data_IF_218998415273
#
_entry.id   IF_218998415273
#
_cell.length_a   1.000
_cell.length_b   1.000
_cell.length_c   1.000
_cell.angle_alpha   90.00
_cell.angle_beta   90.00
_cell.angle_gamma   90.00
#
_symmetry.space_group_name_H-M   'P 1'
#
loop_
_entity.id
_entity.type
_entity.pdbx_description
1 polymer ?
#
# COMPACT_ATOMS: atom_id res chain seq x y z
N UNK A 1 11.03 -68.16 0.21
CA UNK A 1 11.45 -67.35 -0.49
C UNK A 1 12.31 -66.25 0.34
N UNK A 2 13.46 -66.40 -0.29
CA UNK A 2 14.04 -65.75 -1.30
C UNK A 2 13.88 -64.24 -0.65
N UNK A 3 14.88 -63.13 -0.70
CA UNK A 3 16.85 -63.37 -0.14
C UNK A 3 17.35 -62.07 -0.26
N UNK A 4 18.67 -62.50 0.56
CA UNK A 4 19.63 -61.47 0.72
C UNK A 4 19.97 -60.22 0.18
N UNK A 5 20.59 -59.01 0.64
CA UNK A 5 21.69 -58.93 0.54
C UNK A 5 21.91 -57.38 0.80
N UNK A 6 22.99 -56.68 1.85
CA UNK A 6 23.15 -55.67 2.10
C UNK A 6 24.28 -55.48 0.50
N UNK A 7 24.35 -54.28 0.21
CA UNK A 7 25.61 -53.47 0.83
C UNK A 7 25.77 -51.93 -0.20
N UNK A 8 25.67 -51.25 0.45
CA UNK A 8 27.09 -49.86 0.91
C UNK A 8 27.14 -49.08 -0.63
N UNK A 9 27.42 -47.62 -0.55
CA UNK A 9 28.52 -46.56 -1.10
C UNK A 9 27.82 -46.05 -2.26
N UNK A 10 27.81 -44.33 -1.69
CA UNK A 10 28.10 -43.01 -2.20
C UNK A 10 28.30 -43.30 -3.72
N UNK A 11 27.61 -42.23 -4.45
CA UNK A 11 28.68 -41.31 -5.35
C UNK A 11 27.46 -40.21 -5.71
N UNK A 12 28.30 -38.86 -5.31
CA UNK A 12 27.85 -37.14 -6.34
C UNK A 12 26.25 -36.99 -6.82
N UNK A 13 25.64 -36.13 -6.33
CA UNK A 13 25.63 -35.10 -7.14
C UNK A 13 23.74 -35.02 -7.32
N UNK A 14 23.41 -34.26 -6.19
CA UNK A 14 22.12 -32.90 -7.27
C UNK A 14 22.21 -32.23 -5.54
N UNK A 15 22.36 -31.00 -6.02
CA UNK A 15 21.66 -30.06 -5.28
C UNK A 15 20.65 -29.94 -4.28
N UNK A 16 22.01 -29.51 -3.04
CA UNK A 16 21.36 -29.27 -1.62
C UNK A 16 20.43 -28.11 -1.71
N UNK A 17 19.20 -28.05 -2.36
CA UNK A 17 18.12 -27.14 -2.44
C UNK A 17 18.19 -26.21 -1.17
N UNK A 18 19.09 -24.94 -1.22
CA UNK A 18 18.69 -23.61 -0.01
C UNK A 18 17.03 -24.21 0.51
N UNK A 19 16.31 -24.33 1.36
CA UNK A 19 15.42 -23.77 1.80
C UNK A 19 15.51 -23.03 1.89
N UNK A 20 15.23 -21.77 0.87
CA UNK A 20 14.94 -20.61 0.80
C UNK A 20 14.31 -19.97 2.00
N UNK A 21 14.18 -19.25 3.30
CA UNK A 21 13.69 -18.41 4.12
C UNK A 21 12.60 -17.52 3.11
N UNK A 22 12.79 -17.31 2.21
CA UNK A 22 12.51 -15.85 1.37
C UNK A 22 10.82 -16.11 1.17
N UNK A 23 10.38 -16.24 2.33
CA UNK A 23 8.93 -15.61 2.53
C UNK A 23 9.00 -15.54 3.93
N UNK A 24 9.74 -14.44 4.68
CA UNK A 24 9.50 -13.74 5.68
C UNK A 24 7.80 -12.91 5.62
N UNK A 25 6.87 -13.22 6.29
CA UNK A 25 5.99 -12.37 6.16
C UNK A 25 6.94 -11.20 6.28
N UNK A 26 7.00 -9.93 5.88
CA UNK A 26 6.93 -9.09 5.87
C UNK A 26 5.96 -8.51 7.12
N UNK A 27 5.91 -8.61 8.35
CA UNK A 27 5.03 -8.19 9.40
C UNK A 27 5.20 -6.56 9.05
N UNK A 28 3.68 -6.83 8.17
CA UNK A 28 2.98 -5.13 8.17
C UNK A 28 3.37 -4.49 9.13
N UNK A 29 4.37 -3.35 9.25
CA UNK A 29 4.86 -2.72 10.28
C UNK A 29 3.04 -1.55 10.47
N UNK A 30 2.85 -1.12 11.52
CA UNK A 30 1.99 -0.25 12.06
C UNK A 30 2.33 0.77 10.62
N UNK A 31 3.29 1.20 10.32
CA UNK A 31 3.89 2.57 9.37
C UNK A 31 3.65 2.30 8.13
N UNK A 32 3.97 1.14 7.41
CA UNK A 32 3.26 0.42 6.68
C UNK A 32 1.81 0.28 5.69
N UNK A 33 1.15 -0.21 6.95
CA UNK A 33 -0.23 -0.18 6.99
C UNK A 33 -1.07 0.96 7.07
N UNK A 34 -0.28 2.23 7.71
CA UNK A 34 -0.52 3.85 7.98
C UNK A 34 -0.48 4.04 6.61
N UNK A 35 0.43 3.87 5.85
CA UNK A 35 1.06 4.06 4.15
C UNK A 35 0.21 4.03 3.19
N UNK A 36 -0.46 2.92 3.18
CA UNK A 36 -1.28 1.98 2.10
C UNK A 36 -2.59 2.56 2.26
N UNK A 37 -3.18 2.88 3.48
CA UNK A 37 -4.40 2.81 3.79
C UNK A 37 -4.45 4.46 3.35
N UNK A 38 -3.37 5.17 3.81
CA UNK A 38 -3.69 6.58 3.35
C UNK A 38 -3.66 7.26 1.77
N UNK A 39 -2.59 6.39 1.50
CA UNK A 39 -2.58 6.45 0.30
C UNK A 39 -3.91 5.81 -0.68
N UNK A 40 -4.69 4.75 -0.28
CA UNK A 40 -5.53 4.32 -0.76
C UNK A 40 -6.96 5.30 -0.61
N UNK A 41 -6.79 5.75 0.50
CA UNK A 41 -7.62 7.15 1.21
C UNK A 41 -7.62 8.16 0.32
N UNK A 42 -6.56 8.35 -0.29
CA UNK A 42 -6.15 9.85 -0.80
C UNK A 42 -6.59 9.34 -2.49
N UNK A 43 -6.27 8.42 -3.21
CA UNK A 43 -6.81 8.01 -4.71
C UNK A 43 -8.30 8.35 -4.47
N UNK A 44 -9.03 7.87 -3.59
CA UNK A 44 -10.32 7.39 -3.87
C UNK A 44 -11.53 9.15 -3.25
N UNK A 45 -10.34 9.65 -2.61
CA UNK A 45 -10.79 11.05 -2.45
C UNK A 45 -10.78 12.12 -3.57
N UNK A 46 -9.82 12.04 -4.11
CA UNK A 46 -9.50 12.58 -5.62
C UNK A 46 -10.11 12.33 -6.48
N UNK A 47 -10.66 10.79 -6.29
CA UNK A 47 -11.32 10.41 -7.65
C UNK A 47 -12.96 11.00 -7.22
N UNK A 48 -13.42 11.06 -6.26
CA UNK A 48 -14.90 11.05 -5.48
C UNK A 48 -15.14 12.63 -5.65
N UNK A 49 -14.38 14.09 -5.44
CA UNK A 49 -14.27 15.09 -6.31
C UNK A 49 -14.41 15.32 -7.33
N UNK A 50 -14.18 14.17 -8.54
CA UNK A 50 -14.56 14.43 -9.75
C UNK A 50 -15.63 14.23 -10.21
N UNK A 51 -15.89 12.85 -9.47
CA UNK A 51 -17.19 12.27 -9.92
C UNK A 51 -17.86 11.13 -8.95
N UNK A 52 -18.54 10.83 -8.68
CA UNK A 52 -19.10 10.02 -7.74
C UNK A 52 -18.82 8.46 -7.35
N UNK A 53 -17.76 7.82 -6.51
CA UNK A 53 -17.54 6.56 -6.75
C UNK A 53 -18.40 5.41 -7.28
N UNK A 54 -17.79 4.34 -7.36
CA UNK A 54 -18.82 3.07 -7.22
C UNK A 54 -19.10 2.64 -5.50
N UNK A 55 -20.16 1.70 -5.39
CA UNK A 55 -20.10 1.66 -4.06
C UNK A 55 -18.91 0.39 -3.66
N UNK A 56 -18.21 -0.08 -4.25
CA UNK A 56 -17.29 -0.94 -2.87
C UNK A 56 -16.01 0.08 -3.07
N UNK A 57 -15.87 1.07 -4.04
CA UNK A 57 -14.51 2.26 -3.71
C UNK A 57 -14.75 3.36 -2.47
N UNK A 58 -16.51 3.81 -2.60
CA UNK A 58 -17.29 4.27 -1.73
C UNK A 58 -17.45 3.58 -0.23
N UNK A 59 -17.57 2.32 -0.07
CA UNK A 59 -17.09 1.66 1.44
C UNK A 59 -16.10 1.86 1.98
N UNK A 60 -14.78 1.61 0.94
CA UNK A 60 -13.71 1.82 1.63
C UNK A 60 -13.39 2.68 2.02
N UNK A 61 -13.52 3.85 1.37
CA UNK A 61 -13.41 5.13 1.99
C UNK A 61 -13.93 5.76 2.90
N UNK A 62 -14.99 5.42 3.10
CA UNK A 62 -15.85 5.50 4.00
C UNK A 62 -15.57 4.78 5.36
N UNK A 63 -15.13 3.14 5.56
CA UNK A 63 -14.29 2.33 6.03
C UNK A 63 -12.83 3.33 6.86
N UNK A 64 -12.45 4.47 5.45
CA UNK A 64 -10.88 4.43 6.68
C UNK A 64 -12.35 6.08 7.46
N UNK A 65 -12.61 6.58 6.56
CA UNK A 65 -13.19 7.97 7.44
C UNK A 65 -13.41 7.40 8.82
N UNK A 66 -14.78 6.45 8.82
CA UNK A 66 -15.25 6.14 10.00
C UNK A 66 -14.19 5.66 11.38
N UNK A 67 -13.51 4.87 10.92
CA UNK A 67 -12.20 4.47 11.37
C UNK A 67 -11.33 5.34 12.43
N UNK A 68 -11.19 6.51 11.56
CA UNK A 68 -10.04 8.15 11.37
C UNK A 68 -10.86 9.55 11.66
N UNK A 69 -12.07 9.87 11.24
CA UNK A 69 -12.14 11.10 11.75
C UNK A 69 -12.59 11.28 12.69
N UNK A 70 -13.56 10.45 13.47
CA UNK A 70 -14.29 10.87 14.78
C UNK A 70 -13.02 11.35 16.30
N UNK A 71 -12.11 10.71 16.17
CA UNK A 71 -11.41 10.57 16.90
C UNK A 71 -10.44 11.51 16.54
N UNK A 72 -10.01 12.07 15.24
CA UNK A 72 -8.90 12.64 14.92
C UNK A 72 -7.58 11.54 14.75
N UNK A 73 -7.21 10.72 14.60
CA UNK A 73 -6.45 10.17 14.42
C UNK A 73 -4.86 10.45 13.67
N UNK A 74 -3.91 9.80 14.17
CA UNK A 74 -3.08 10.50 13.09
C UNK A 74 -2.86 10.20 11.63
N UNK A 75 -3.09 8.93 11.73
CA UNK A 75 -3.59 8.96 10.24
C UNK A 75 -4.72 9.81 9.27
N UNK A 76 -5.62 10.05 9.73
CA UNK A 76 -6.31 11.08 9.63
C UNK A 76 -5.89 12.49 9.14
N UNK A 77 -5.00 13.01 9.96
CA UNK A 77 -4.28 14.32 9.85
C UNK A 77 -3.26 14.16 9.10
N UNK A 78 -2.73 13.11 8.74
CA UNK A 78 -1.54 13.01 7.92
C UNK A 78 -2.46 12.91 6.33
N UNK A 79 -4.04 11.67 6.37
CA UNK A 79 -4.26 11.76 5.51
C UNK A 79 -4.60 13.68 4.63
N UNK A 80 -5.43 14.40 5.53
CA UNK A 80 -5.78 16.00 5.62
C UNK A 80 -4.81 16.73 4.71
N UNK A 81 -3.30 16.56 5.09
CA UNK A 81 -2.62 17.40 4.71
C UNK A 81 -1.72 16.83 3.67
N UNK A 82 -2.06 16.18 3.16
CA UNK A 82 -1.16 15.46 2.28
C UNK A 82 -2.28 15.70 0.90
N UNK A 83 -3.85 15.20 1.41
CA UNK A 83 -4.88 15.68 0.38
C UNK A 83 -4.96 17.02 -0.17
N UNK A 84 -4.88 18.05 1.10
CA UNK A 84 -4.76 19.59 0.70
C UNK A 84 -3.47 19.79 -0.46
N UNK A 85 -2.28 19.17 -0.19
CA UNK A 85 -1.08 19.05 -0.66
C UNK A 85 -1.11 18.66 -2.08
N UNK A 86 -2.31 17.48 -2.72
CA UNK A 86 -1.68 17.15 -3.88
C UNK A 86 -3.38 17.79 -3.97
N UNK A 87 -4.62 18.36 -3.94
CA UNK A 87 -5.37 18.62 -4.71
C UNK A 87 -5.32 19.58 -5.56
N UNK A 88 -4.72 20.88 -5.53
CA UNK A 88 -4.21 21.92 -5.84
C UNK A 88 -3.18 21.15 -7.75
N UNK A 89 -2.59 20.67 -7.12
CA UNK A 89 -1.26 20.38 -8.97
C UNK A 89 -2.11 19.07 -9.27
N UNK A 90 -3.42 18.25 -8.68
CA UNK A 90 -4.31 17.52 -9.84
C UNK A 90 -5.25 18.62 -10.60
N UNK A 91 -5.42 19.15 -10.00
CA UNK A 91 -6.30 20.42 -10.50
C UNK A 91 -5.97 20.82 -11.75
N UNK A 92 -4.70 21.61 -11.43
CA UNK A 92 -3.90 22.38 -12.38
C UNK A 92 -3.51 21.66 -13.69
N UNK A 93 -3.10 20.02 -13.50
CA UNK A 93 -2.95 18.82 -14.46
C UNK A 93 -4.26 18.90 -15.18
N UNK A 94 -5.62 18.84 -14.77
CA UNK A 94 -6.78 18.82 -14.90
C UNK A 94 -7.08 19.97 -16.04
N UNK A 95 -6.84 20.90 -15.51
CA UNK A 95 -6.86 22.23 -15.65
C UNK A 95 -6.20 22.69 -17.31
N UNK A 96 -5.18 22.09 -17.58
CA UNK A 96 -3.97 21.81 -18.73
C UNK A 96 -4.39 20.76 -19.63
N UNK A 97 -5.74 19.91 -19.29
CA UNK A 97 -6.11 19.06 -20.53
C UNK A 97 -5.30 17.96 -20.40
N UNK A 98 -4.52 17.57 -18.95
CA UNK A 98 -4.97 15.88 -18.54
C UNK A 98 -6.06 15.34 -18.06
N UNK A 99 -5.72 13.74 -18.41
CA UNK A 99 -6.61 12.96 -17.69
C UNK A 99 -6.95 12.74 -16.52
N UNK A 100 -7.84 12.98 -15.41
CA UNK A 100 -8.08 12.91 -14.22
C UNK A 100 -7.11 11.54 -13.63
N UNK A 101 -7.34 10.78 -13.94
CA UNK A 101 -6.81 9.41 -13.41
C UNK A 101 -5.17 9.63 -13.11
N UNK A 102 -4.64 9.64 -14.34
CA UNK A 102 -3.43 10.12 -14.90
C UNK A 102 -2.81 11.22 -13.81
N UNK A 103 -3.02 12.05 -13.79
CA UNK A 103 -3.09 13.01 -12.64
C UNK A 103 -3.33 12.38 -11.20
N UNK A 104 -4.00 11.94 -10.65
CA UNK A 104 -3.98 11.26 -9.43
C UNK A 104 -2.85 10.14 -9.47
N UNK A 105 -2.19 9.35 -10.18
CA UNK A 105 -1.44 8.47 -10.31
C UNK A 105 0.06 8.77 -9.85
N UNK A 106 0.26 10.30 -10.75
CA UNK A 106 1.23 11.15 -10.69
C UNK A 106 1.55 11.58 -9.10
N UNK A 107 0.17 12.06 -8.67
CA UNK A 107 0.47 12.94 -7.47
C UNK A 107 0.30 12.23 -6.52
N UNK A 108 -0.01 10.80 -6.36
CA UNK A 108 0.10 9.61 -5.84
C UNK A 108 1.84 9.23 -5.24
N UNK A 109 2.28 9.16 -7.08
CA UNK A 109 3.97 9.08 -6.64
C UNK A 109 4.83 9.82 -6.04
N UNK A 110 4.11 11.10 -6.15
CA UNK A 110 4.87 12.63 -5.46
C UNK A 110 4.69 12.44 -4.10
N UNK A 111 3.26 12.21 -3.45
CA UNK A 111 3.24 12.39 -2.15
C UNK A 111 3.55 10.80 -1.24
N UNK A 112 3.76 9.86 -2.01
CA UNK A 112 4.46 8.30 -1.59
C UNK A 112 5.44 8.97 -0.25
N UNK A 113 6.04 9.34 -0.69
CA UNK A 113 7.62 9.49 0.38
C UNK A 113 7.15 10.17 1.47
N UNK A 114 6.35 11.06 1.98
CA UNK A 114 6.14 12.10 2.44
C UNK A 114 5.19 11.32 3.02
N UNK A 115 3.74 10.78 2.52
CA UNK A 115 3.06 9.98 3.64
C UNK A 115 3.88 8.77 4.32
N UNK A 116 4.75 7.96 4.16
CA UNK A 116 5.55 6.92 3.98
C UNK A 116 6.59 7.64 5.70
N UNK A 117 6.94 8.70 5.35
CA UNK A 117 7.72 9.40 6.28
C UNK A 117 6.81 10.01 7.51
N UNK A 118 5.99 10.95 7.43
CA UNK A 118 4.71 11.25 8.44
C UNK A 118 3.79 9.84 9.18
N UNK A 119 3.66 8.93 8.22
CA UNK A 119 3.11 7.59 9.16
C UNK A 119 4.16 6.83 10.09
N UNK A 120 5.44 6.90 9.36
CA UNK A 120 7.07 6.12 9.91
C UNK A 120 6.92 6.85 11.32
N UNK A 121 6.72 8.61 11.13
CA UNK A 121 7.01 9.19 12.39
C UNK A 121 5.72 9.12 13.57
N UNK A 122 4.62 9.05 13.38
CA UNK A 122 3.24 8.74 13.69
C UNK A 122 3.36 7.59 14.63
N UNK A 123 3.95 6.82 13.81
CA UNK A 123 4.45 5.20 14.67
C UNK A 123 5.32 5.59 15.66
N UNK A 124 6.10 6.34 16.19
CA UNK A 124 7.09 5.86 17.38
C UNK A 124 6.74 7.02 18.19
#
# INVERSE_FOLDING_TARGET
MLLAVGCSNAQSSSATKTGDPSAAAVEDSPAQACTRDVLAALALKWREDKAPLDQDDKKLLEAFMDANVVENTPQYKIFIDHYAAGTGPITLAIGQGGDHEAAITKQLGTQSEGVAADCTAAAG
#
